data_IF_203454417010
#
_entry.id   IF_203454417010
#
_cell.length_a   1.000
_cell.length_b   1.000
_cell.length_c   1.000
_cell.angle_alpha   90.00
_cell.angle_beta   90.00
_cell.angle_gamma   90.00
#
_symmetry.space_group_name_H-M   'P 1'
#
loop_
_entity.id
_entity.type
_entity.pdbx_description
1 polymer ?
#
# COMPACT_ATOMS: atom_id res chain seq x y z
N UNK A 1 -43.32 31.17 15.50
CA UNK A 1 -42.69 30.12 15.11
C UNK A 1 -41.56 29.74 16.07
N UNK A 2 -41.67 29.13 17.14
CA UNK A 2 -40.72 29.11 18.08
C UNK A 2 -40.08 27.76 17.72
N UNK A 3 -38.98 28.14 18.00
CA UNK A 3 -37.75 26.95 17.34
C UNK A 3 -36.75 26.64 18.59
N UNK A 4 -37.56 25.75 19.40
CA UNK A 4 -37.44 24.67 20.31
C UNK A 4 -35.88 24.80 20.84
N UNK A 5 -35.75 25.17 22.00
CA UNK A 5 -34.34 25.17 22.51
C UNK A 5 -33.43 23.90 22.58
N UNK A 6 -34.22 22.90 22.29
CA UNK A 6 -33.22 21.32 21.64
C UNK A 6 -32.59 21.38 20.77
N UNK A 7 -33.38 22.26 19.94
CA UNK A 7 -33.09 21.90 18.49
C UNK A 7 -31.56 22.53 18.47
N UNK A 8 -31.64 23.86 19.27
CA UNK A 8 -30.00 25.03 19.24
C UNK A 8 -28.81 24.49 20.17
N UNK A 9 -29.38 22.93 20.92
CA UNK A 9 -28.57 22.46 22.09
C UNK A 9 -27.71 21.28 20.93
N UNK A 10 -29.00 20.41 20.43
CA UNK A 10 -27.91 19.30 19.38
C UNK A 10 -27.27 19.47 18.13
N UNK A 11 -27.35 20.86 17.55
CA UNK A 11 -26.72 21.80 16.86
C UNK A 11 -25.18 22.11 17.35
N UNK A 12 -25.44 23.23 18.24
CA UNK A 12 -23.80 23.19 19.13
C UNK A 12 -23.46 21.57 19.43
N UNK A 13 -23.73 21.00 19.64
CA UNK A 13 -23.26 19.19 19.72
C UNK A 13 -22.55 18.73 18.94
N UNK A 14 -23.02 18.77 17.62
CA UNK A 14 -22.68 18.20 16.90
C UNK A 14 -21.30 19.35 15.97
N UNK A 15 -21.63 20.17 16.06
CA UNK A 15 -20.62 21.54 16.39
C UNK A 15 -19.45 21.29 16.83
N UNK A 16 -19.33 20.76 18.40
CA UNK A 16 -18.21 20.49 19.11
C UNK A 16 -17.57 19.38 18.85
N UNK A 17 -18.43 18.65 18.62
CA UNK A 17 -17.87 16.57 18.14
C UNK A 17 -16.82 16.90 16.87
N UNK A 18 -17.40 17.81 16.09
CA UNK A 18 -16.99 18.04 14.61
C UNK A 18 -15.67 18.91 15.11
N UNK A 19 -15.79 19.63 15.63
CA UNK A 19 -14.28 20.09 15.96
C UNK A 19 -13.07 19.75 16.66
N UNK A 20 -13.69 19.05 17.53
CA UNK A 20 -12.95 18.12 18.58
C UNK A 20 -12.60 17.02 17.91
N UNK A 21 -13.35 16.29 17.22
CA UNK A 21 -12.51 15.21 16.17
C UNK A 21 -11.89 15.48 15.06
N UNK A 22 -12.07 16.68 14.38
CA UNK A 22 -11.52 17.31 13.44
C UNK A 22 -9.96 17.71 14.17
N UNK A 23 -10.11 18.38 15.24
CA UNK A 23 -8.85 18.15 16.06
C UNK A 23 -7.74 17.42 16.52
N UNK A 24 -8.57 16.53 17.12
CA UNK A 24 -7.53 14.89 17.19
C UNK A 24 -7.20 14.47 16.41
N UNK A 25 -8.43 14.78 14.87
CA UNK A 25 -6.91 13.91 13.38
C UNK A 25 -6.22 14.62 13.13
N UNK A 26 -6.42 15.91 13.25
CA UNK A 26 -4.50 16.95 13.16
C UNK A 26 -3.82 16.68 14.06
N UNK A 27 -3.78 16.40 15.21
CA UNK A 27 -2.66 16.73 16.07
C UNK A 27 -2.22 15.01 16.21
N UNK A 28 -2.93 14.16 15.89
CA UNK A 28 -2.25 12.70 15.27
C UNK A 28 -1.57 12.70 14.45
N UNK A 29 -1.95 13.39 13.01
CA UNK A 29 -0.81 13.39 12.04
C UNK A 29 0.07 14.51 11.98
N UNK A 30 -0.05 15.29 13.00
CA UNK A 30 0.92 16.37 13.27
C UNK A 30 2.10 15.67 14.38
N UNK A 31 1.84 14.61 14.65
CA UNK A 31 2.50 14.38 15.96
C UNK A 31 3.26 12.81 14.71
N UNK A 32 2.98 12.34 14.10
CA UNK A 32 3.63 10.85 13.02
C UNK A 32 4.54 11.26 11.90
N UNK A 33 4.27 12.83 11.76
CA UNK A 33 5.42 13.56 10.08
C UNK A 33 6.23 14.17 11.24
N UNK A 34 6.54 14.66 12.01
CA UNK A 34 7.64 15.09 13.30
C UNK A 34 8.66 14.03 13.49
N UNK A 35 8.40 12.97 13.44
CA UNK A 35 8.96 11.74 13.98
C UNK A 35 9.77 10.71 12.61
N UNK A 36 9.02 11.06 11.25
CA UNK A 36 9.58 10.40 10.41
C UNK A 36 11.39 11.32 9.88
N UNK A 37 12.42 9.99 9.31
CA UNK A 37 13.39 10.66 8.39
C UNK A 37 13.34 11.14 7.75
N UNK A 38 14.08 11.65 6.90
CA UNK A 38 14.81 12.47 5.57
C UNK A 38 14.90 10.70 4.61
N UNK A 39 14.35 10.52 3.52
CA UNK A 39 14.31 9.50 2.23
C UNK A 39 15.77 10.18 2.13
N UNK A 40 16.75 8.98 1.60
CA UNK A 40 17.81 9.02 0.98
C UNK A 40 17.10 8.43 -0.90
N UNK A 41 18.34 8.07 -1.72
CA UNK A 41 17.78 7.93 -3.09
C UNK A 41 17.44 6.89 -3.08
N UNK A 42 16.21 6.57 -3.86
CA UNK A 42 15.44 5.51 -4.48
C UNK A 42 14.37 5.12 -3.02
N UNK A 43 14.58 5.72 -2.50
CA UNK A 43 13.30 5.19 -1.18
C UNK A 43 12.05 6.04 -1.60
N UNK A 44 11.25 5.29 -0.84
CA UNK A 44 9.80 5.51 -1.17
C UNK A 44 9.59 6.39 -0.25
N UNK A 45 8.83 7.60 -0.52
CA UNK A 45 8.55 8.65 0.38
C UNK A 45 7.24 8.43 1.13
N UNK A 46 6.19 7.97 0.12
CA UNK A 46 4.65 7.65 0.51
C UNK A 46 4.36 6.01 -0.29
N UNK A 47 3.36 5.36 0.51
CA UNK A 47 2.39 4.27 -0.25
C UNK A 47 1.29 5.17 -0.35
N UNK A 48 0.56 4.75 -1.78
CA UNK A 48 -0.60 5.46 -1.89
C UNK A 48 -1.44 4.22 -2.44
N UNK A 49 -3.12 4.42 -1.79
CA UNK A 49 -3.68 3.47 -2.14
C UNK A 49 -5.03 4.08 -2.45
N UNK A 50 -5.30 3.77 -3.66
CA UNK A 50 -6.20 3.89 -4.12
C UNK A 50 -7.44 3.39 -3.95
N UNK A 51 -8.27 3.14 -2.96
CA UNK A 51 -9.48 2.47 -2.78
C UNK A 51 -10.46 2.73 -3.22
N UNK A 52 -11.28 1.66 -3.48
CA UNK A 52 -12.61 1.61 -4.84
C UNK A 52 -13.69 2.58 -3.98
N UNK A 53 -14.06 1.81 -2.40
CA UNK A 53 -15.38 2.90 -2.14
C UNK A 53 -15.20 3.58 -1.06
N UNK A 54 -13.78 4.12 -1.27
CA UNK A 54 -13.35 4.80 -0.07
C UNK A 54 -12.36 5.97 -0.42
N UNK A 55 -12.27 6.94 0.04
CA UNK A 55 -10.66 8.10 0.14
C UNK A 55 -9.89 6.87 0.21
N UNK A 56 -8.43 7.41 -0.93
CA UNK A 56 -7.14 7.10 -1.20
C UNK A 56 -6.68 6.94 0.21
N UNK A 57 -6.01 5.99 0.80
CA UNK A 57 -5.30 5.86 2.21
C UNK A 57 -3.81 5.70 1.39
N UNK A 58 -3.35 6.62 2.56
CA UNK A 58 -1.53 7.04 2.44
C UNK A 58 -0.67 6.79 3.33
N UNK A 59 0.07 5.92 3.39
CA UNK A 59 1.15 5.21 4.47
C UNK A 59 2.31 6.37 3.69
N UNK A 60 2.65 6.85 5.09
CA UNK A 60 3.97 7.68 4.94
C UNK A 60 5.16 7.51 5.40
N UNK A 61 6.57 7.04 4.76
CA UNK A 61 7.30 6.70 5.01
C UNK A 61 8.72 7.06 5.67
N UNK A 62 8.95 8.41 4.67
CA UNK A 62 10.09 9.60 5.10
C UNK A 62 9.85 10.77 4.37
N UNK A 63 10.22 11.49 4.95
CA UNK A 63 10.30 12.92 4.07
C UNK A 63 11.04 13.32 2.80
N UNK A 64 10.62 13.96 2.02
CA UNK A 64 11.33 14.47 0.99
C UNK A 64 12.80 15.68 1.70
N UNK A 65 13.67 15.73 1.37
CA UNK A 65 14.81 16.68 1.11
C UNK A 65 14.48 17.79 0.98
N UNK A 66 14.69 19.09 1.44
CA UNK A 66 14.36 20.05 0.99
C UNK A 66 14.64 20.85 -0.09
N UNK A 67 15.51 20.33 -0.57
CA UNK A 67 15.28 20.88 -2.38
C UNK A 67 15.14 19.95 -3.06
N UNK A 68 13.87 19.00 -2.88
CA UNK A 68 13.26 18.68 -3.47
C UNK A 68 11.63 18.84 -3.22
N UNK A 69 10.91 18.67 -4.46
CA UNK A 69 9.23 18.80 -3.84
C UNK A 69 9.01 17.86 -3.14
N UNK A 70 7.40 18.15 -2.48
CA UNK A 70 7.29 17.48 -1.11
C UNK A 70 6.78 16.07 -1.71
N UNK A 71 6.83 14.84 -1.12
CA UNK A 71 6.39 13.91 -1.34
C UNK A 71 4.72 13.78 -2.18
N UNK A 72 4.30 13.43 -3.03
CA UNK A 72 3.28 12.90 -3.54
C UNK A 72 2.41 12.47 -2.51
N UNK A 73 0.78 12.76 -2.78
CA UNK A 73 -0.12 12.02 -1.47
C UNK A 73 -1.40 11.55 -1.96
N UNK A 74 -0.99 12.01 -3.62
CA UNK A 74 -2.62 11.33 -4.86
C UNK A 74 -1.61 10.64 -5.70
N UNK A 75 -3.20 9.62 -5.91
CA UNK A 75 -3.24 8.41 -7.06
C UNK A 75 -2.65 9.55 -8.00
N UNK A 76 -1.97 8.95 -9.36
CA UNK A 76 -1.68 9.92 -10.37
C UNK A 76 -0.76 9.04 -11.72
N UNK A 77 -0.74 9.11 -12.65
CA UNK A 77 0.06 8.53 -13.42
C UNK A 77 1.19 8.84 -14.14
N UNK A 78 1.06 10.43 -13.63
CA UNK A 78 2.49 11.23 -13.62
C UNK A 78 3.31 10.93 -12.29
N UNK A 79 4.07 11.70 -12.57
CA UNK A 79 5.52 12.15 -11.63
C UNK A 79 6.38 10.91 -11.45
N UNK A 80 6.92 11.35 -10.10
CA UNK A 80 7.86 10.05 -9.55
C UNK A 80 7.06 9.08 -8.96
N UNK A 81 6.86 7.98 -9.63
CA UNK A 81 5.91 6.76 -9.22
C UNK A 81 6.55 5.67 -9.68
N UNK A 82 5.72 4.49 -9.07
CA UNK A 82 6.17 3.31 -9.11
C UNK A 82 4.69 2.71 -8.83
N UNK A 83 4.23 1.68 -9.23
CA UNK A 83 3.13 0.87 -8.93
C UNK A 83 3.21 -0.41 -8.81
N UNK A 84 2.64 -0.90 -7.99
CA UNK A 84 2.35 -1.93 -6.96
C UNK A 84 1.56 -2.87 -7.73
N UNK A 85 0.19 -2.33 -7.66
CA UNK A 85 -0.91 -3.03 -8.64
C UNK A 85 -1.72 -1.72 -9.03
N UNK A 86 -2.77 -2.37 -9.95
CA UNK A 86 -3.58 -0.95 -10.65
C UNK A 86 -4.45 -0.36 -9.68
N UNK A 87 -4.37 -0.20 -8.31
CA UNK A 87 -5.38 0.65 -7.30
C UNK A 87 -3.39 1.37 -6.19
N UNK A 88 -2.50 0.69 -6.47
CA UNK A 88 -0.99 0.83 -5.30
C UNK A 88 0.15 1.38 -6.13
N UNK A 89 0.50 2.64 -5.33
CA UNK A 89 1.63 3.22 -6.13
C UNK A 89 2.10 3.63 -4.76
N UNK A 90 3.68 3.43 -5.15
CA UNK A 90 5.15 3.76 -4.57
C UNK A 90 4.90 5.29 -4.87
N UNK A 91 5.37 6.33 -4.32
CA UNK A 91 5.76 7.84 -4.35
C UNK A 91 7.55 7.85 -4.06
N UNK A 92 8.27 8.48 -4.87
CA UNK A 92 9.19 9.02 -4.64
C UNK A 92 9.49 10.32 -5.06
N UNK A 93 10.76 11.30 -4.12
CA UNK A 93 11.21 12.26 -4.08
C UNK A 93 11.57 13.01 -5.25
N UNK A 94 12.13 11.88 -6.20
CA UNK A 94 12.75 11.95 -7.15
C UNK A 94 12.60 11.24 -8.10
N UNK A 95 12.99 11.27 -9.89
CA UNK A 95 13.12 10.43 -10.53
C UNK A 95 13.60 9.39 -10.18
N UNK A 96 12.78 8.21 -10.99
CA UNK A 96 13.30 6.52 -10.77
C UNK A 96 13.82 5.90 -12.03
N UNK A 97 14.25 6.95 -12.93
CA UNK A 97 13.74 6.72 -14.50
C UNK A 97 15.70 6.22 -14.62
N UNK A 98 16.61 6.09 -14.04
CA UNK A 98 17.74 5.74 -13.69
C UNK A 98 17.56 4.33 -13.62
N UNK A 99 16.78 3.90 -12.90
CA UNK A 99 16.58 2.20 -12.45
C UNK A 99 16.29 1.73 -13.68
N UNK A 100 17.14 0.76 -13.98
CA UNK A 100 17.13 -0.05 -14.99
C UNK A 100 15.78 -1.24 -14.55
N UNK A 101 14.98 -1.90 -15.75
CA UNK A 101 14.31 -3.04 -15.41
C UNK A 101 14.66 -4.23 -14.51
N UNK A 102 14.02 -5.00 -13.70
CA UNK A 102 14.81 -5.60 -13.26
C UNK A 102 15.32 -7.06 -13.50
N UNK A 103 15.42 -8.28 -13.86
CA UNK A 103 16.09 -8.73 -13.86
C UNK A 103 15.54 -9.93 -13.64
N UNK A 104 15.69 -11.54 -14.03
CA UNK A 104 14.96 -12.48 -13.50
C UNK A 104 15.90 -13.04 -12.63
N UNK A 105 14.92 -13.05 -11.10
CA UNK A 105 15.62 -13.18 -9.63
C UNK A 105 16.41 -12.30 -9.03
N UNK A 106 16.16 -11.11 -9.27
CA UNK A 106 17.02 -9.88 -8.58
C UNK A 106 16.01 -9.57 -7.86
N UNK A 107 16.76 -9.25 -6.53
CA UNK A 107 15.85 -8.27 -5.55
C UNK A 107 15.76 -6.96 -6.19
N UNK A 108 14.19 -6.56 -6.49
CA UNK A 108 13.80 -5.33 -7.22
C UNK A 108 13.31 -4.69 -5.64
N UNK A 109 12.89 -4.99 -4.45
CA UNK A 109 12.66 -3.57 -3.74
C UNK A 109 12.96 -4.24 -2.30
N UNK A 110 13.70 -3.84 -1.15
CA UNK A 110 13.88 -4.26 0.42
C UNK A 110 13.45 -3.01 0.99
N UNK A 111 12.38 -3.58 1.86
CA UNK A 111 12.16 -2.86 3.59
C UNK A 111 12.64 -3.11 4.61
N UNK A 112 13.43 -2.04 4.81
CA UNK A 112 13.92 -2.15 6.42
C UNK A 112 13.22 -1.44 7.32
N UNK A 113 12.99 -2.74 8.33
CA UNK A 113 11.96 -2.41 9.42
C UNK A 113 13.13 -2.41 10.45
N UNK A 114 13.40 -1.02 11.33
CA UNK A 114 13.99 -0.99 12.20
C UNK A 114 12.99 -0.90 13.86
N UNK A 115 13.27 -1.83 14.51
CA UNK A 115 12.77 -1.91 15.56
C UNK A 115 13.56 -1.34 16.82
N UNK A 116 12.73 -0.74 17.74
CA UNK A 116 13.78 -0.47 19.04
C UNK A 116 12.22 -0.66 20.16
N UNK A 117 12.99 -1.26 21.38
CA UNK A 117 12.69 -1.53 22.75
C UNK A 117 11.18 -2.45 22.36
N UNK A 118 9.96 -2.23 21.77
CA UNK A 118 8.86 -2.96 21.33
C UNK A 118 7.95 -2.12 20.10
N UNK A 119 8.54 -1.54 19.68
CA UNK A 119 7.90 -0.34 18.60
C UNK A 119 8.85 -0.49 17.23
N UNK A 120 8.16 -0.41 16.23
CA UNK A 120 8.89 0.38 14.91
C UNK A 120 9.24 1.87 14.90
N UNK A 121 10.53 1.59 15.09
CA UNK A 121 11.37 3.23 14.89
C UNK A 121 11.76 3.75 13.86
N UNK A 122 11.60 2.97 13.08
CA UNK A 122 11.81 3.55 10.92
C UNK A 122 11.23 2.26 10.82
N UNK A 123 11.01 3.20 9.22
CA UNK A 123 10.81 2.10 7.70
C UNK A 123 11.72 2.95 6.98
N UNK A 124 12.05 2.43 5.86
CA UNK A 124 12.92 2.68 4.79
C UNK A 124 12.67 1.18 3.80
N UNK A 125 12.28 1.82 3.15
CA UNK A 125 11.81 1.17 1.47
C UNK A 125 12.51 1.31 0.30
N UNK A 126 13.72 0.78 -0.05
CA UNK A 126 14.71 0.89 -1.61
C UNK A 126 13.68 0.01 -2.27
N UNK A 127 13.67 0.85 -3.28
CA UNK A 127 13.91 0.52 -4.89
C UNK A 127 15.17 0.41 -5.71
N UNK A 128 15.55 -1.00 -5.85
CA UNK A 128 16.70 -1.44 -6.77
C UNK A 128 16.67 -1.25 -8.46
N UNK A 129 15.59 -1.73 -8.87
CA UNK A 129 15.04 -1.73 -10.25
C UNK A 129 13.64 -1.26 -10.63
N UNK A 130 13.19 -1.20 -11.78
CA UNK A 130 11.72 -1.18 -12.09
C UNK A 130 11.10 -2.27 -12.38
N UNK A 131 9.80 -2.05 -11.82
CA UNK A 131 8.98 -3.85 -12.41
C UNK A 131 7.83 -3.10 -13.44
N UNK A 132 7.91 -4.14 -14.09
CA UNK A 132 6.72 -3.98 -15.08
C UNK A 132 5.54 -4.36 -14.85
N UNK A 133 4.65 -3.03 -13.69
CA UNK A 133 3.38 -3.85 -13.66
C UNK A 133 2.21 -4.74 -14.43
N UNK A 134 2.44 -4.71 -15.43
CA UNK A 134 1.29 -5.05 -16.77
C UNK A 134 1.71 -6.30 -17.16
N UNK A 135 3.02 -6.81 -16.66
CA UNK A 135 3.65 -7.84 -17.23
C UNK A 135 4.22 -9.00 -15.83
N UNK A 136 4.36 -8.31 -14.84
CA UNK A 136 4.84 -8.39 -13.46
C UNK A 136 4.05 -8.43 -12.24
N UNK A 137 4.43 -9.17 -10.80
CA UNK A 137 3.85 -9.47 -10.22
C UNK A 137 4.86 -8.88 -8.70
N UNK A 138 4.68 -8.59 -7.48
CA UNK A 138 6.06 -8.67 -6.68
C UNK A 138 5.67 -9.91 -6.12
N UNK A 139 6.77 -10.67 -5.81
CA UNK A 139 6.84 -12.06 -4.61
C UNK A 139 7.93 -11.74 -3.59
N UNK A 140 7.51 -12.12 -2.33
CA UNK A 140 8.45 -12.04 -0.87
C UNK A 140 9.42 -13.18 -0.96
N UNK A 141 10.51 -12.79 -1.16
CA UNK A 141 11.52 -13.66 -1.44
C UNK A 141 11.82 -14.01 0.42
N UNK A 142 12.57 -13.06 0.81
CA UNK A 142 12.71 -14.07 2.35
C UNK A 142 13.26 -12.88 3.35
N UNK A 143 12.92 -13.08 4.67
CA UNK A 143 13.49 -12.03 5.33
C UNK A 143 14.57 -12.50 6.39
N UNK A 144 15.64 -11.26 6.37
CA UNK A 144 16.81 -11.60 7.34
C UNK A 144 16.76 -10.15 8.70
N UNK A 145 17.38 -10.89 9.46
CA UNK A 145 17.86 -9.72 10.45
C UNK A 145 19.32 -9.37 10.20
N UNK A 146 19.41 -8.13 10.21
CA UNK A 146 20.90 -7.61 9.41
C UNK A 146 21.40 -6.80 10.67
N UNK A 147 21.06 -6.06 11.97
CA UNK A 147 21.30 -5.63 12.80
C UNK A 147 20.69 -5.66 14.09
N UNK A 148 21.28 -6.35 15.03
CA UNK A 148 20.75 -6.70 16.03
C UNK A 148 22.14 -6.23 17.66
N UNK A 149 21.55 -5.00 18.04
CA UNK A 149 21.91 -4.48 19.27
C UNK A 149 20.75 -4.62 20.62
N UNK A 150 21.19 -5.73 20.90
CA UNK A 150 20.62 -6.14 22.70
C UNK A 150 20.60 -4.98 23.38
N UNK A 151 21.85 -4.53 23.69
CA UNK A 151 21.82 -3.29 24.94
C UNK A 151 21.07 -1.94 24.57
N UNK A 152 20.63 -1.69 23.14
CA UNK A 152 19.27 -0.69 22.83
C UNK A 152 18.18 -1.10 22.35
N UNK A 153 18.57 -2.48 22.53
CA UNK A 153 17.03 -3.66 22.11
C UNK A 153 16.39 -3.18 21.28
N UNK A 154 17.29 -2.99 19.88
CA UNK A 154 17.21 -2.84 18.35
C UNK A 154 17.65 -3.94 17.76
N UNK A 155 16.42 -4.12 16.51
CA UNK A 155 16.55 -5.22 15.46
C UNK A 155 16.06 -4.26 14.50
N UNK A 156 17.43 -4.76 13.22
CA UNK A 156 16.72 -4.31 11.69
C UNK A 156 16.49 -5.69 10.96
N UNK A 157 15.24 -5.56 10.47
CA UNK A 157 14.51 -6.76 9.28
C UNK A 157 14.40 -6.59 8.43
N UNK A 158 14.96 -7.00 7.30
CA UNK A 158 14.81 -6.61 6.01
C UNK A 158 14.24 -7.59 4.87
N UNK A 159 13.26 -6.86 4.59
CA UNK A 159 12.49 -8.24 4.02
C UNK A 159 12.99 -7.35 2.36
N UNK A 160 13.05 -8.61 1.58
CA UNK A 160 13.06 -8.25 0.36
C UNK A 160 12.39 -9.14 -0.58
N UNK A 161 11.78 -8.35 -1.85
CA UNK A 161 11.46 -8.89 -2.75
C UNK A 161 11.67 -8.80 -4.16
N UNK A 162 10.65 -9.16 -5.14
CA UNK A 162 11.26 -9.69 -6.45
C UNK A 162 9.67 -9.31 -6.83
N UNK A 163 10.33 -9.20 -8.78
CA UNK A 163 8.77 -9.32 -9.46
C UNK A 163 9.39 -10.25 -10.10
N UNK A 164 8.09 -11.15 -10.39
CA UNK A 164 7.64 -12.25 -11.61
C UNK A 164 7.26 -12.38 -11.99
N UNK A 165 7.23 -12.53 -13.79
CA UNK A 165 6.75 -12.22 -14.75
C UNK A 165 4.82 -13.27 -14.27
N UNK A 166 3.89 -12.37 -14.86
CA UNK A 166 2.54 -12.85 -14.84
C UNK A 166 2.22 -14.22 -15.43
N UNK A 167 1.64 -14.84 -15.63
CA UNK A 167 1.35 -16.28 -16.07
C UNK A 167 0.54 -15.95 -16.78
N UNK A 168 -0.55 -16.69 -17.71
CA UNK A 168 -1.52 -16.77 -18.51
C UNK A 168 -2.67 -17.90 -17.61
N UNK A 169 -3.81 -17.41 -17.68
CA UNK A 169 -4.25 -18.10 -16.69
C UNK A 169 -5.94 -18.43 -17.66
N UNK A 170 -6.14 -19.22 -17.33
CA UNK A 170 -7.60 -20.48 -18.32
C UNK A 170 -8.74 -19.26 -17.50
N UNK A 171 -9.79 -19.67 -18.41
CA UNK A 171 -11.02 -19.70 -17.41
C UNK A 171 -11.61 -19.87 -16.29
N UNK A 172 -11.95 -19.27 -15.55
CA UNK A 172 -12.24 -19.96 -13.79
C UNK A 172 -11.28 -20.29 -12.97
N UNK A 173 -10.03 -20.41 -13.38
CA UNK A 173 -8.77 -20.63 -12.98
C UNK A 173 -8.57 -19.37 -11.78
N UNK A 174 -7.84 -19.29 -10.46
CA UNK A 174 -7.57 -18.95 -9.72
C UNK A 174 -6.58 -18.05 -10.57
N UNK A 175 -6.34 -16.50 -10.41
CA UNK A 175 -5.97 -15.54 -10.74
C UNK A 175 -5.48 -14.45 -10.11
N UNK A 176 -5.47 -14.66 -8.54
CA UNK A 176 -4.70 -13.62 -7.61
C UNK A 176 -5.49 -13.81 -5.96
N UNK A 177 -5.03 -12.46 -5.02
CA UNK A 177 -5.89 -12.32 -3.77
C UNK A 177 -6.35 -11.03 -3.85
N UNK A 178 -7.81 -11.05 -3.38
CA UNK A 178 -8.98 -9.89 -3.12
C UNK A 178 -8.34 -9.09 -1.98
N UNK A 179 -8.31 -8.11 -2.40
CA UNK A 179 -8.58 -7.45 -0.65
C UNK A 179 -9.74 -6.16 -0.68
N UNK A 180 -10.99 -6.79 -0.07
CA UNK A 180 -12.29 -6.50 0.03
C UNK A 180 -12.39 -4.95 -0.01
N UNK A 181 -11.36 -4.21 1.81
CA UNK A 181 -11.21 -3.36 2.18
C UNK A 181 -11.01 -2.41 1.21
N UNK A 182 -10.23 -2.24 0.16
CA UNK A 182 -9.45 -1.50 -0.83
C UNK A 182 -10.47 -1.66 -2.13
N UNK A 183 -10.21 -2.82 -2.51
CA UNK A 183 -11.11 -3.20 -3.49
C UNK A 183 -10.34 -3.25 -4.75
N UNK A 184 -9.53 -4.29 -4.57
CA UNK A 184 -8.21 -4.49 -5.79
C UNK A 184 -8.33 -5.94 -5.51
N UNK A 185 -7.06 -6.23 -6.18
CA UNK A 185 -6.70 -7.93 -6.74
C UNK A 185 -5.15 -8.00 -7.08
N UNK A 186 -4.20 -8.51 -6.10
CA UNK A 186 -3.21 -9.02 -6.39
C UNK A 186 -2.97 -10.05 -7.30
N UNK A 187 -2.92 -9.84 -8.16
CA UNK A 187 -2.68 -10.92 -9.74
C UNK A 187 -1.53 -11.49 -9.61
N UNK A 188 -1.80 -12.97 -9.73
CA UNK A 188 -0.65 -14.20 -9.56
C UNK A 188 -0.53 -14.54 -11.40
N UNK A 189 -1.85 -13.52 -12.22
CA UNK A 189 -1.77 -14.34 -14.13
C UNK A 189 -2.75 -12.97 -14.47
N UNK A 190 -2.52 -13.01 -15.65
CA UNK A 190 -3.51 -12.20 -16.37
C UNK A 190 -4.64 -13.27 -17.26
N UNK A 191 -5.71 -12.86 -16.93
CA UNK A 191 -6.84 -13.44 -17.46
C UNK A 191 -6.55 -13.28 -18.98
N UNK A 192 -7.78 -14.49 -19.58
CA UNK A 192 -8.07 -14.66 -21.30
C UNK A 192 -8.85 -13.43 -21.64
N UNK A 193 -8.71 -13.36 -22.68
CA UNK A 193 -10.14 -12.12 -23.01
C UNK A 193 -11.45 -12.53 -22.98
N UNK A 194 -12.30 -11.30 -22.43
CA UNK A 194 -13.35 -11.94 -22.00
C UNK A 194 -14.08 -12.06 -20.67
N UNK A 195 -12.80 -12.08 -20.02
CA UNK A 195 -12.85 -12.53 -18.47
C UNK A 195 -11.82 -10.96 -17.59
N UNK A 196 -12.21 -11.24 -16.51
CA UNK A 196 -11.78 -10.39 -15.31
C UNK A 196 -11.36 -11.01 -14.24
N UNK A 197 -10.46 -10.73 -12.90
CA UNK A 197 -9.99 -11.40 -12.23
C UNK A 197 -10.45 -10.48 -10.90
N UNK A 198 -11.93 -11.62 -10.94
CA UNK A 198 -12.67 -11.38 -9.69
C UNK A 198 -13.10 -12.25 -8.45
N UNK A 199 -13.54 -11.71 -7.18
CA UNK A 199 -13.67 -12.24 -6.16
C UNK A 199 -15.01 -12.55 -6.01
N UNK A 200 -15.37 -13.96 -5.32
CA UNK A 200 -17.02 -13.83 -4.58
C UNK A 200 -17.00 -13.36 -2.93
N UNK A 201 -17.90 -12.19 -2.80
CA UNK A 201 -17.54 -11.96 -0.97
C UNK A 201 -18.28 -12.99 -0.27
N UNK A 202 -19.48 -13.89 -0.98
CA UNK A 202 -19.82 -15.05 -0.34
C UNK A 202 -18.53 -16.11 -0.12
N UNK A 203 -17.74 -16.25 -0.62
CA UNK A 203 -16.76 -17.32 -0.62
C UNK A 203 -16.15 -16.82 1.11
N UNK A 204 -16.67 -17.90 1.94
CA UNK A 204 -16.59 -17.95 3.38
C UNK A 204 -15.09 -18.38 3.68
N UNK A 205 -14.21 -18.15 3.54
CA UNK A 205 -12.48 -19.00 3.53
C UNK A 205 -11.48 -17.62 2.91
N UNK A 206 -11.52 -17.08 3.23
CA UNK A 206 -10.21 -16.23 3.11
C UNK A 206 -8.96 -16.77 3.81
N UNK A 207 -8.04 -16.43 2.69
CA UNK A 207 -6.61 -17.16 3.23
C UNK A 207 -5.99 -16.12 3.40
N UNK A 208 -4.62 -16.40 4.40
CA UNK A 208 -3.85 -15.76 5.02
C UNK A 208 -2.51 -15.36 4.46
N UNK A 209 -2.37 -14.44 3.54
CA UNK A 209 -1.31 -14.14 2.32
C UNK A 209 -0.51 -12.83 3.03
N UNK A 210 0.77 -12.87 2.55
CA UNK A 210 1.76 -11.93 3.10
C UNK A 210 2.47 -11.60 1.36
N UNK A 211 1.55 -10.31 0.90
CA UNK A 211 2.11 -9.18 0.00
C UNK A 211 2.84 -8.70 0.06
N UNK A 212 3.39 -8.05 -0.68
CA UNK A 212 3.84 -6.55 -1.09
C UNK A 212 3.34 -5.54 0.06
N UNK A 213 3.43 -4.89 0.68
CA UNK A 213 2.84 -4.20 2.10
C UNK A 213 1.58 -4.30 2.80
N UNK A 214 1.61 -5.84 2.45
CA UNK A 214 0.29 -6.59 3.36
C UNK A 214 0.53 -7.63 3.77
N UNK A 215 -0.05 -7.83 4.92
CA UNK A 215 -0.20 -9.18 5.62
C UNK A 215 -1.91 -9.12 6.31
N UNK A 216 -2.53 -10.32 5.90
CA UNK A 216 -3.73 -10.68 6.65
C UNK A 216 -4.80 -11.40 5.36
N UNK A 217 -5.82 -11.37 5.81
CA UNK A 217 -7.14 -12.03 5.53
C UNK A 217 -7.36 -11.52 3.62
N UNK A 218 -7.33 -12.84 2.95
CA UNK A 218 -7.37 -11.87 1.63
C UNK A 218 -8.44 -13.61 0.66
N UNK A 219 -9.05 -12.86 -0.57
CA UNK A 219 -10.44 -13.89 -0.90
C UNK A 219 -9.53 -14.24 -2.13
N UNK A 220 -10.29 -15.68 -2.50
CA UNK A 220 -9.05 -16.08 -3.44
C UNK A 220 -10.18 -15.26 -5.19
N UNK A 221 -9.53 -14.80 -6.00
CA UNK A 221 -9.98 -14.18 -6.97
C UNK A 221 -9.61 -15.26 -8.11
N UNK A 222 -10.71 -15.17 -9.08
CA UNK A 222 -11.03 -16.36 -10.37
C UNK A 222 -11.35 -15.25 -11.44
N UNK A 223 -10.50 -15.80 -12.71
CA UNK A 223 -11.25 -15.48 -14.21
C UNK A 223 -12.14 -15.87 -14.36
N UNK A 224 -13.31 -14.93 -14.13
CA UNK A 224 -14.92 -14.81 -14.48
C UNK A 224 -15.31 -13.94 -15.94
N UNK A 225 -16.38 -14.49 -16.61
CA UNK A 225 -17.01 -13.88 -17.48
C UNK A 225 -16.92 -11.88 -17.31
N UNK A 226 -16.53 -11.24 -17.96
CA UNK A 226 -17.14 -9.59 -17.64
C UNK A 226 -18.41 -9.46 -17.13
N UNK A 227 -19.16 -9.91 -17.89
CA UNK A 227 -20.92 -9.50 -17.66
C UNK A 227 -21.32 -10.85 -16.30
N UNK A 228 -20.16 -11.40 -15.24
CA UNK A 228 -20.65 -11.68 -14.68
C UNK A 228 -20.59 -11.00 -13.37
N UNK A 229 -22.04 -10.54 -12.72
CA UNK A 229 -22.33 -9.67 -11.58
C UNK A 229 -22.36 -9.96 -10.67
N UNK A 230 -22.50 -10.70 -9.80
CA UNK A 230 -22.20 -12.04 -8.81
C UNK A 230 -20.79 -12.06 -8.31
N UNK A 231 -20.07 -11.31 -8.73
CA UNK A 231 -18.74 -11.33 -9.06
C UNK A 231 -17.94 -9.92 -8.69
N UNK A 232 -17.34 -9.77 -7.43
CA UNK A 232 -16.26 -8.06 -7.29
C UNK A 232 -14.94 -7.71 -7.65
#
# INVERSE_FOLDING_TARGET
>A
MVISDEKVLLFLYSILVSFIVANAYRYHYEVYDTMMGTCRENDVCNIVHHRYWMPSAVEKICRCPLNTPSCPVTYSHHGHIMNINTRTQMKFCSSTKHLERCQSNQIALQKKTLYQKYGIKNVSIVARCQCDNTQQHWVFVNQTGEDINDERHQLTVVDNYRCVALDRCKPYDFCGYARPDYGFVFHRCTCPMSHQCKFDLDDYEPSEISELFYRGPAYRAKCVPIYDHEWW
#
